data_IF_097720797581
#
_entry.id   IF_097720797581
#
_cell.length_a   1.000
_cell.length_b   1.000
_cell.length_c   1.000
_cell.angle_alpha   90.00
_cell.angle_beta   90.00
_cell.angle_gamma   90.00
#
_symmetry.space_group_name_H-M   'P 1'
#
loop_
_entity.id
_entity.type
_entity.pdbx_description
1 polymer ?
#
# COMPACT_ATOMS: atom_id res chain seq x y z
N UNK A 1 -24.02 -4.73 9.65
CA UNK A 1 -23.04 -4.00 9.80
C UNK A 1 -22.78 -2.89 9.36
N UNK A 2 -21.94 -1.68 10.39
CA UNK A 2 -22.20 -0.42 10.28
C UNK A 2 -20.64 -0.75 9.47
N UNK A 3 -20.15 0.71 8.75
CA UNK A 3 -18.89 0.72 8.66
C UNK A 3 -18.34 1.50 9.21
N UNK A 4 -16.91 0.94 9.57
CA UNK A 4 -16.20 2.17 11.26
C UNK A 4 -14.81 2.30 11.10
N UNK A 5 -14.37 3.26 10.91
CA UNK A 5 -12.68 3.45 10.61
C UNK A 5 -12.08 3.07 12.14
N UNK A 6 -10.98 2.10 11.65
CA UNK A 6 -10.67 1.45 12.20
C UNK A 6 -8.74 1.94 12.17
N UNK A 7 -8.03 2.02 13.68
CA UNK A 7 -6.50 1.96 13.36
C UNK A 7 -6.27 0.71 13.48
N UNK A 8 -5.04 0.77 12.48
CA UNK A 8 -4.52 -0.84 12.40
C UNK A 8 -3.03 -0.37 11.90
N UNK A 9 -2.13 -1.42 12.12
CA UNK A 9 -0.95 -1.29 11.53
C UNK A 9 -0.44 -2.16 10.52
N UNK A 10 0.13 -0.78 9.52
CA UNK A 10 -0.21 -1.29 7.58
C UNK A 10 0.98 -2.87 7.61
N UNK A 11 0.80 -3.63 7.67
CA UNK A 11 1.23 -4.52 7.01
C UNK A 11 1.14 -5.94 7.97
N UNK A 12 1.25 -6.79 7.51
CA UNK A 12 1.61 -8.70 8.42
C UNK A 12 2.93 -8.55 9.11
N UNK A 13 3.23 -8.80 10.23
CA UNK A 13 4.46 -9.70 11.01
C UNK A 13 4.65 -10.97 10.28
N UNK A 14 5.47 -11.47 10.38
CA UNK A 14 5.80 -12.77 9.98
C UNK A 14 7.39 -12.88 10.35
N UNK A 15 7.23 -14.37 11.00
CA UNK A 15 9.01 -14.83 11.21
C UNK A 15 9.82 -14.71 10.39
N UNK A 16 9.93 -14.74 9.44
CA UNK A 16 10.77 -14.82 8.31
C UNK A 16 11.42 -13.95 7.50
N UNK A 17 11.00 -12.82 8.45
CA UNK A 17 11.71 -11.30 7.51
C UNK A 17 10.98 -10.17 9.00
N UNK A 18 11.83 -9.86 8.87
CA UNK A 18 11.95 -8.49 10.03
C UNK A 18 11.19 -7.43 9.98
N UNK A 19 10.34 -7.03 8.24
CA UNK A 19 9.91 -6.09 7.65
C UNK A 19 8.56 -6.35 7.36
N UNK A 20 7.18 -6.11 7.75
CA UNK A 20 6.07 -6.68 7.79
C UNK A 20 5.40 -6.34 6.38
N UNK A 21 5.07 -7.71 5.59
CA UNK A 21 4.39 -7.69 4.28
C UNK A 21 3.35 -6.72 4.12
N UNK A 22 3.20 -5.89 3.24
CA UNK A 22 1.96 -4.87 3.70
C UNK A 22 1.17 -5.05 1.99
N UNK A 23 1.79 -5.67 1.07
CA UNK A 23 0.74 -5.94 -0.50
C UNK A 23 0.63 -7.33 -0.50
N UNK A 24 -0.08 -8.27 -1.22
CA UNK A 24 -0.84 -9.63 -1.42
C UNK A 24 -0.88 -9.07 -2.86
N UNK A 25 -0.52 -10.43 -3.37
CA UNK A 25 -1.01 -10.47 -4.97
C UNK A 25 -1.98 -11.28 -4.42
N UNK A 26 -3.16 -10.45 -5.92
CA UNK A 26 -4.23 -11.21 -5.72
C UNK A 26 -4.86 -12.34 -6.68
N UNK A 27 -3.46 -12.92 -6.87
CA UNK A 27 -3.45 -14.40 -7.27
C UNK A 27 -2.97 -15.20 -6.57
N UNK A 28 -2.16 -14.80 -5.32
CA UNK A 28 -2.23 -16.00 -4.27
C UNK A 28 -2.52 -14.94 -3.05
N UNK A 29 -3.64 -14.37 -3.06
CA UNK A 29 -5.06 -13.88 -2.25
C UNK A 29 -5.23 -15.48 -0.77
N UNK A 30 -5.47 -16.65 -1.32
CA UNK A 30 -5.86 -17.98 -0.92
C UNK A 30 -4.69 -18.47 0.05
N UNK A 31 -3.95 -18.02 0.07
CA UNK A 31 -2.48 -19.18 0.57
C UNK A 31 -2.69 -18.50 2.14
N UNK A 32 -2.35 -19.37 3.54
CA UNK A 32 -2.26 -19.76 4.33
C UNK A 32 -2.47 -18.20 5.10
N UNK A 33 -1.03 -17.70 4.67
CA UNK A 33 -1.02 -15.97 5.33
C UNK A 33 -1.85 -14.81 5.23
N UNK A 34 -2.67 -15.47 4.23
CA UNK A 34 -4.07 -14.31 3.65
C UNK A 34 -5.58 -14.83 3.75
N UNK A 35 -5.67 -15.81 4.19
CA UNK A 35 -6.74 -16.81 4.11
C UNK A 35 -7.95 -16.15 4.93
N UNK A 36 -7.36 -16.04 5.97
CA UNK A 36 -8.46 -15.54 7.53
C UNK A 36 -8.86 -13.89 7.04
N UNK A 37 -7.66 -13.22 7.12
CA UNK A 37 -8.07 -11.77 6.35
C UNK A 37 -9.12 -11.33 5.19
N UNK A 38 -8.65 -12.44 4.31
CA UNK A 38 -9.40 -12.19 3.09
C UNK A 38 -10.78 -12.69 3.46
N UNK A 39 -11.10 -13.86 4.17
CA UNK A 39 -12.11 -14.04 4.87
C UNK A 39 -13.10 -13.25 5.16
N UNK A 40 -12.46 -12.43 6.50
CA UNK A 40 -12.72 -12.10 7.63
C UNK A 40 -13.05 -10.54 7.82
N UNK A 41 -11.87 -10.36 7.28
CA UNK A 41 -11.55 -9.25 8.01
C UNK A 41 -10.57 -8.24 6.66
N UNK A 42 -11.54 -8.19 5.30
CA UNK A 42 -11.41 -7.02 4.51
C UNK A 42 -11.74 -5.87 4.96
N UNK A 43 -11.03 -4.94 4.51
CA UNK A 43 -10.68 -3.62 4.93
C UNK A 43 -11.07 -2.90 3.17
N UNK A 44 -11.37 -1.75 3.46
CA UNK A 44 -10.88 -0.40 2.33
C UNK A 44 -10.04 0.86 3.01
N UNK A 45 -8.89 1.09 2.34
CA UNK A 45 -8.00 1.82 2.86
C UNK A 45 -8.44 3.23 1.97
N UNK A 46 -9.09 4.10 2.44
CA UNK A 46 -9.00 5.71 2.14
C UNK A 46 -8.08 6.47 2.42
N UNK A 47 -7.51 6.36 0.58
CA UNK A 47 -6.17 7.69 0.80
C UNK A 47 -6.86 8.64 -0.19
N UNK A 48 -5.99 9.89 -0.41
CA UNK A 48 -6.06 11.17 -1.85
C UNK A 48 -5.21 10.43 -2.91
N UNK A 49 -4.01 9.70 -2.68
CA UNK A 49 -2.99 9.38 -3.86
C UNK A 49 -2.31 8.45 -3.27
N UNK A 50 -1.63 7.43 -3.51
CA UNK A 50 -0.19 6.98 -3.50
C UNK A 50 1.21 7.16 -4.62
N UNK A 51 1.83 6.74 -4.24
CA UNK A 51 3.43 6.81 -4.93
C UNK A 51 3.85 5.38 -4.91
N UNK A 52 4.68 5.59 -6.61
CA UNK A 52 5.27 4.63 -7.47
C UNK A 52 6.66 4.96 -7.62
N UNK A 53 7.66 4.51 -7.88
CA UNK A 53 9.26 4.49 -8.29
C UNK A 53 9.09 5.02 -9.58
N UNK A 54 9.49 5.38 -10.62
CA UNK A 54 10.15 4.69 -12.21
C UNK A 54 10.84 3.61 -11.91
N UNK A 55 10.69 2.40 -12.98
CA UNK A 55 11.47 1.54 -13.10
C UNK A 55 13.48 1.92 -12.95
N UNK A 56 13.68 3.39 -13.74
CA UNK A 56 14.87 3.63 -14.36
C UNK A 56 15.08 5.02 -14.41
N UNK A 57 14.21 5.96 -14.19
CA UNK A 57 14.16 7.20 -14.32
C UNK A 57 14.65 7.76 -12.79
N UNK A 58 15.88 8.82 -13.05
CA UNK A 58 16.67 9.13 -12.26
C UNK A 58 15.82 10.71 -11.66
N UNK A 59 15.64 11.70 -10.41
CA UNK A 59 15.77 12.55 -10.32
C UNK A 59 16.24 13.05 -9.16
N UNK A 60 16.71 14.43 -8.75
CA UNK A 60 17.24 15.07 -7.58
C UNK A 60 16.39 15.01 -6.67
N UNK A 61 16.75 14.19 -5.13
CA UNK A 61 15.25 14.98 -4.08
C UNK A 61 15.62 16.04 -3.92
N UNK A 62 14.43 16.87 -4.22
CA UNK A 62 14.57 18.36 -3.28
C UNK A 62 14.47 18.42 -2.04
N UNK A 63 14.19 17.30 -1.13
CA UNK A 63 14.68 17.33 0.50
C UNK A 63 16.15 16.58 0.76
N UNK A 64 16.62 16.27 -0.54
CA UNK A 64 18.14 15.97 0.22
C UNK A 64 19.13 16.03 -0.45
N UNK A 65 18.97 16.43 -1.36
CA UNK A 65 20.37 16.98 -2.74
C UNK A 65 20.28 15.68 -3.65
N UNK A 66 19.96 13.72 -3.27
CA UNK A 66 20.40 12.92 -3.96
C UNK A 66 19.55 12.39 -4.69
N UNK A 67 20.37 11.92 -5.91
CA UNK A 67 19.91 10.95 -7.09
C UNK A 67 18.94 10.02 -6.61
N UNK A 68 17.86 9.99 -6.40
CA UNK A 68 16.86 8.71 -6.43
C UNK A 68 16.23 8.62 -7.52
N UNK A 69 14.95 7.84 -7.34
CA UNK A 69 14.01 6.87 -8.76
C UNK A 69 13.51 8.18 -8.52
N UNK A 70 13.20 8.72 -9.45
CA UNK A 70 11.41 9.38 -9.88
C UNK A 70 10.26 9.15 -9.36
N UNK A 71 9.65 9.96 -8.36
CA UNK A 71 8.37 9.34 -7.82
C UNK A 71 7.05 9.86 -8.55
N UNK A 72 6.42 9.30 -8.72
CA UNK A 72 4.81 9.63 -9.32
C UNK A 72 3.95 9.63 -8.73
N UNK A 73 3.09 10.54 -8.45
CA UNK A 73 1.87 10.43 -7.81
C UNK A 73 0.62 10.08 -8.43
N UNK A 74 -0.73 8.66 -7.87
CA UNK A 74 -1.25 8.32 -8.58
C UNK A 74 -2.41 8.55 -8.03
N UNK A 75 -3.98 9.67 -8.58
CA UNK A 75 -4.86 9.69 -7.97
C UNK A 75 -5.52 9.67 -8.83
N UNK A 76 -7.41 9.16 -8.73
CA UNK A 76 -8.22 9.92 -9.24
C UNK A 76 -8.74 11.30 -10.13
N UNK A 77 -8.27 11.06 -11.07
CA UNK A 77 -9.18 13.14 -11.29
C UNK A 77 -10.45 12.84 -10.88
N UNK A 78 -10.83 14.59 -10.61
CA UNK A 78 -11.47 14.79 -9.93
C UNK A 78 -12.32 14.42 -8.52
N UNK A 79 -11.41 13.48 -7.90
CA UNK A 79 -11.88 12.45 -6.73
C UNK A 79 -10.95 12.85 -5.83
N UNK A 80 -11.66 13.87 -4.29
CA UNK A 80 -10.72 14.43 -3.49
C UNK A 80 -10.17 12.72 -2.59
N UNK A 81 -10.86 11.45 -3.10
CA UNK A 81 -10.00 10.34 -2.26
C UNK A 81 -10.68 9.12 -3.07
N UNK A 82 -9.65 7.91 -3.23
CA UNK A 82 -9.56 6.54 -3.93
C UNK A 82 -9.36 5.67 -2.70
N UNK A 83 -10.30 4.49 -2.94
CA UNK A 83 -10.40 3.18 -2.07
C UNK A 83 -9.11 2.01 -2.41
N UNK A 84 -8.46 1.55 -1.79
CA UNK A 84 -7.23 0.37 -1.59
C UNK A 84 -8.33 -0.10 -0.93
#
# INVERSE_FOLDING_TARGET
GSLEPARAQWGFEQQWTPQPVFNTRIESADKPMWRAPMEHDRCVIACRWFYESHGSEMAVSARTGRKIKQQYVFRVPDEPVMLI
#
